data_IF_033517275543
#
_entry.id   IF_033517275543
#
_cell.length_a   1.000
_cell.length_b   1.000
_cell.length_c   1.000
_cell.angle_alpha   90.00
_cell.angle_beta   90.00
_cell.angle_gamma   90.00
#
_symmetry.space_group_name_H-M   'P 1'
#
loop_
_entity.id
_entity.type
_entity.pdbx_description
1 polymer ?
#
# COMPACT_ATOMS: atom_id res chain seq x y z
N UNK A 1 -19.63 -25.22 2.46
CA UNK A 1 -20.10 -25.70 1.42
C UNK A 1 -18.52 -24.79 0.38
N UNK A 2 -17.60 -25.65 0.21
CA UNK A 2 -16.54 -25.05 0.14
C UNK A 2 -16.58 -25.01 -1.73
N UNK A 3 -16.69 -23.70 -2.30
CA UNK A 3 -16.04 -23.44 -3.80
C UNK A 3 -15.01 -22.86 -4.41
N UNK A 4 -14.16 -23.73 -4.98
CA UNK A 4 -13.05 -23.11 -5.14
C UNK A 4 -12.80 -22.45 -6.24
N UNK A 5 -11.26 -21.57 -5.96
CA UNK A 5 -11.09 -20.23 -6.59
C UNK A 5 -10.83 -21.26 -7.97
N UNK A 6 -11.24 -20.42 -9.25
CA UNK A 6 -10.52 -20.99 -10.58
C UNK A 6 -9.05 -20.23 -10.77
N UNK A 7 -8.18 -21.15 -10.22
CA UNK A 7 -6.60 -21.09 -10.76
C UNK A 7 -6.87 -21.96 -12.71
N UNK A 8 -6.42 -21.32 -13.06
CA UNK A 8 -5.68 -21.76 -14.42
C UNK A 8 -4.92 -21.35 -15.31
N UNK A 9 -3.65 -21.53 -15.56
CA UNK A 9 -3.05 -21.08 -16.30
C UNK A 9 -1.54 -20.08 -16.03
N UNK A 10 -0.90 -20.98 -15.21
CA UNK A 10 1.04 -20.12 -15.24
C UNK A 10 1.37 -20.73 -15.99
N UNK A 11 1.99 -19.58 -17.13
CA UNK A 11 2.93 -20.16 -17.78
C UNK A 11 4.41 -19.62 -17.48
N UNK A 12 5.48 -19.92 -17.15
CA UNK A 12 5.98 -19.94 -16.94
C UNK A 12 7.24 -19.03 -17.82
N UNK A 13 7.48 -17.32 -17.07
CA UNK A 13 8.27 -16.73 -18.11
C UNK A 13 9.76 -16.89 -17.07
N UNK A 14 10.43 -17.68 -17.71
CA UNK A 14 12.26 -17.59 -17.28
C UNK A 14 12.61 -16.34 -18.39
N UNK A 15 13.64 -15.34 -17.69
CA UNK A 15 14.77 -15.03 -18.00
C UNK A 15 16.05 -14.71 -17.33
N UNK A 16 16.40 -14.80 -17.13
CA UNK A 16 18.37 -15.15 -16.52
C UNK A 16 19.00 -13.97 -16.24
N UNK A 17 19.25 -13.50 -14.62
CA UNK A 17 20.87 -13.26 -14.71
C UNK A 17 21.48 -12.16 -14.77
N UNK A 18 22.05 -11.41 -14.41
CA UNK A 18 23.13 -11.54 -13.27
C UNK A 18 23.22 -10.50 -12.06
N UNK A 19 23.35 -10.50 -10.80
CA UNK A 19 23.92 -9.71 -10.07
C UNK A 19 25.61 -9.38 -9.78
N UNK A 20 25.17 -8.30 -9.79
CA UNK A 20 27.51 -7.16 -9.48
C UNK A 20 26.66 -6.85 -7.99
N UNK A 21 27.29 -7.06 -6.98
CA UNK A 21 27.28 -6.85 -5.93
C UNK A 21 28.45 -5.66 -5.67
N UNK A 22 28.38 -3.99 -5.47
CA UNK A 22 29.19 -2.80 -4.94
C UNK A 22 28.75 -1.89 -5.09
N UNK A 23 28.40 -1.74 -3.83
CA UNK A 23 28.23 0.32 -3.56
C UNK A 23 27.91 0.61 -4.31
N UNK A 24 26.42 1.92 -3.48
CA UNK A 24 25.90 2.67 -4.26
C UNK A 24 25.38 3.74 -3.06
N UNK A 25 25.34 4.92 -2.57
CA UNK A 25 25.56 6.00 -1.69
C UNK A 25 23.53 5.86 -1.66
N UNK A 26 23.52 6.65 -0.05
CA UNK A 26 22.03 6.45 0.10
C UNK A 26 21.28 7.69 -0.60
N UNK A 27 20.43 6.59 -1.73
CA UNK A 27 19.31 7.38 -2.23
C UNK A 27 18.17 7.53 -0.81
N UNK A 28 17.98 8.94 -1.02
CA UNK A 28 16.44 9.31 -0.32
C UNK A 28 15.86 8.38 0.00
N UNK A 29 16.17 8.12 1.85
CA UNK A 29 15.15 6.81 2.29
C UNK A 29 13.66 7.09 2.40
N UNK A 30 13.15 6.58 1.33
CA UNK A 30 11.66 6.34 1.45
C UNK A 30 10.92 5.34 2.39
N UNK A 31 10.07 5.70 2.36
CA UNK A 31 9.08 5.16 3.74
C UNK A 31 8.90 3.82 3.21
N UNK A 32 8.89 2.84 3.95
CA UNK A 32 9.37 0.96 3.67
C UNK A 32 8.71 0.44 4.52
N UNK A 33 8.47 -1.02 4.73
CA UNK A 33 7.87 -2.11 5.56
C UNK A 33 8.09 -3.11 4.95
N UNK A 34 8.82 -3.84 5.60
CA UNK A 34 9.31 -5.62 5.43
C UNK A 34 8.19 -6.86 6.31
N UNK A 35 7.63 -7.28 5.33
CA UNK A 35 7.02 -8.24 5.51
C UNK A 35 7.71 -9.85 5.66
N UNK A 36 7.81 -10.96 6.68
CA UNK A 36 8.14 -11.72 6.65
C UNK A 36 6.35 -12.74 6.42
N UNK A 37 6.41 -13.46 5.20
CA UNK A 37 4.92 -14.53 4.57
C UNK A 37 5.59 -15.83 3.87
N UNK A 38 5.43 -17.03 4.51
CA UNK A 38 5.48 -17.96 3.43
C UNK A 38 6.57 -18.52 3.49
N UNK A 39 7.43 -17.93 4.47
CA UNK A 39 8.92 -17.91 3.70
C UNK A 39 9.68 -16.78 2.79
N UNK A 40 8.89 -15.67 2.26
CA UNK A 40 9.06 -14.47 1.08
C UNK A 40 9.28 -13.43 2.48
N UNK A 41 10.40 -13.03 1.88
CA UNK A 41 10.88 -11.67 2.67
C UNK A 41 10.08 -10.11 1.48
N UNK A 42 9.01 -9.88 1.64
CA UNK A 42 8.61 -8.55 1.20
C UNK A 42 8.90 -7.62 1.50
N UNK A 43 8.80 -6.52 0.81
CA UNK A 43 8.93 -4.85 1.50
C UNK A 43 7.77 -4.31 0.36
N UNK A 44 6.94 -3.43 1.40
CA UNK A 44 6.15 -2.46 0.84
C UNK A 44 6.92 -1.15 0.87
N UNK A 45 6.98 -0.63 -0.74
CA UNK A 45 7.54 0.76 -0.63
C UNK A 45 6.47 1.72 -1.19
N UNK A 46 6.97 2.67 -1.04
CA UNK A 46 6.49 4.23 -1.47
C UNK A 46 7.61 4.43 -2.51
N UNK A 47 7.06 5.03 -3.67
CA UNK A 47 7.98 4.96 -4.90
C UNK A 47 7.24 6.32 -5.75
N UNK A 48 8.34 7.07 -6.60
CA UNK A 48 7.66 7.92 -6.94
C UNK A 48 8.49 7.58 -9.19
N UNK A 49 8.00 8.76 -9.56
CA UNK A 49 8.32 8.50 -11.26
C UNK A 49 9.58 8.10 -11.39
N UNK A 50 11.02 8.96 -10.36
CA UNK A 50 12.04 8.51 -10.42
C UNK A 50 12.39 6.93 -10.49
N UNK A 51 11.67 6.27 -9.34
CA UNK A 51 12.18 5.01 -8.99
C UNK A 51 11.92 3.89 -10.28
N UNK A 52 12.71 2.71 -10.19
CA UNK A 52 12.73 1.92 -10.65
C UNK A 52 11.35 1.12 -11.21
N UNK A 53 10.68 0.87 -9.84
CA UNK A 53 9.65 -0.12 -9.76
C UNK A 53 8.40 0.62 -10.14
N UNK A 54 8.38 2.03 -10.36
CA UNK A 54 6.99 2.47 -10.65
C UNK A 54 6.95 2.60 -12.11
N UNK A 55 7.38 2.19 -12.99
CA UNK A 55 7.13 1.64 -14.14
C UNK A 55 6.67 0.11 -13.88
N UNK A 56 7.32 -0.87 -13.20
CA UNK A 56 6.77 -1.93 -13.20
C UNK A 56 5.50 -2.00 -12.56
N UNK A 57 5.02 -1.17 -11.58
CA UNK A 57 3.85 -0.76 -11.31
C UNK A 57 2.67 -0.29 -11.83
N UNK A 58 2.61 0.32 -12.89
CA UNK A 58 2.05 0.70 -13.88
C UNK A 58 1.76 -0.48 -14.82
N UNK A 59 2.76 -1.21 -15.24
CA UNK A 59 2.60 -2.81 -15.96
C UNK A 59 1.38 -3.50 -15.22
N UNK A 60 2.20 -3.53 -13.67
CA UNK A 60 1.51 -4.76 -13.33
C UNK A 60 0.22 -4.27 -13.02
N UNK A 61 -0.38 -3.26 -12.94
CA UNK A 61 -1.64 -2.66 -12.60
C UNK A 61 -2.47 -2.80 -13.98
N UNK A 62 -2.05 -2.38 -15.49
CA UNK A 62 -2.97 -2.54 -16.47
C UNK A 62 -3.02 -3.65 -16.42
N UNK A 63 -2.03 -4.65 -16.33
CA UNK A 63 -1.84 -5.99 -16.60
C UNK A 63 -3.48 -6.69 -16.23
N UNK A 64 -3.22 -6.54 -14.59
CA UNK A 64 -4.23 -7.30 -13.37
C UNK A 64 -5.34 -6.77 -14.12
N UNK A 65 -5.55 -5.20 -14.35
CA UNK A 65 -6.97 -4.55 -14.83
C UNK A 65 -7.83 -5.38 -16.43
N UNK A 66 -6.55 -5.69 -16.74
CA UNK A 66 -7.25 -6.42 -18.43
C UNK A 66 -7.25 -7.83 -18.10
N UNK A 67 -6.61 -8.46 -17.21
CA UNK A 67 -6.95 -9.85 -16.69
C UNK A 67 -8.68 -9.72 -16.12
N UNK A 68 -8.52 -8.89 -15.24
CA UNK A 68 -9.59 -8.61 -14.54
C UNK A 68 -11.21 -8.50 -15.16
N UNK A 69 -11.13 -7.85 -15.75
CA UNK A 69 -12.40 -6.88 -16.29
C UNK A 69 -12.43 -7.01 -17.88
N UNK A 70 -11.09 -6.87 -18.71
CA UNK A 70 -10.74 -6.82 -20.11
C UNK A 70 -10.74 -5.26 -20.06
N UNK A 71 -9.99 -4.73 -19.15
CA UNK A 71 -9.86 -2.95 -19.16
C UNK A 71 -9.13 -2.81 -19.47
N UNK A 72 -8.71 -1.62 -20.45
CA UNK A 72 -7.32 -0.80 -20.49
C UNK A 72 -7.62 0.23 -19.54
N UNK A 73 -6.55 0.26 -19.02
CA UNK A 73 -6.20 1.76 -18.12
C UNK A 73 -4.71 2.49 -18.37
N UNK A 74 -4.67 3.64 -18.13
CA UNK A 74 -3.38 4.27 -17.71
C UNK A 74 -3.39 5.35 -16.83
N UNK A 75 -2.94 4.34 -15.33
CA UNK A 75 -2.54 4.79 -14.43
C UNK A 75 -1.78 5.57 -14.01
N UNK A 76 -1.70 7.27 -13.89
CA UNK A 76 -0.89 8.46 -13.51
C UNK A 76 -0.99 8.89 -12.23
N UNK A 77 -0.52 7.91 -11.17
CA UNK A 77 -0.58 8.85 -9.67
C UNK A 77 0.75 9.48 -9.18
N UNK A 78 0.51 10.08 -8.27
CA UNK A 78 1.56 10.81 -7.70
C UNK A 78 2.45 9.86 -7.50
N UNK A 79 2.26 8.97 -6.63
CA UNK A 79 3.09 7.67 -6.02
C UNK A 79 2.76 6.24 -6.39
N UNK A 80 3.61 5.25 -6.00
CA UNK A 80 2.66 3.84 -6.08
C UNK A 80 3.23 3.78 -4.37
N UNK A 81 2.21 2.75 -3.84
CA UNK A 81 2.84 1.40 -2.78
C UNK A 81 3.28 0.30 -3.42
N UNK A 82 3.94 -0.09 -3.67
CA UNK A 82 4.69 -1.36 -4.16
C UNK A 82 5.42 -2.25 -3.15
N UNK A 83 4.50 -3.66 -3.55
CA UNK A 83 5.19 -4.74 -2.53
C UNK A 83 6.00 -5.47 -3.67
N UNK A 84 7.34 -5.44 -3.56
CA UNK A 84 8.63 -6.08 -4.08
C UNK A 84 8.54 -7.26 -3.16
N UNK A 85 8.79 -8.73 -4.41
CA UNK A 85 9.46 -9.66 -3.59
C UNK A 85 10.91 -9.69 -3.50
N UNK A 86 11.63 -9.55 -2.34
CA UNK A 86 13.61 -9.09 -2.05
C UNK A 86 13.72 -10.56 -2.65
N UNK A 87 13.58 -11.54 -2.74
CA UNK A 87 14.24 -12.82 -3.77
C UNK A 87 14.05 -12.68 -4.90
N UNK A 88 13.39 -12.17 -5.84
CA UNK A 88 13.79 -11.81 -6.84
C UNK A 88 13.60 -10.41 -7.81
N UNK A 89 12.95 -9.27 -7.01
CA UNK A 89 13.17 -7.88 -7.16
C UNK A 89 12.25 -7.55 -8.04
N UNK A 90 10.95 -8.63 -8.27
CA UNK A 90 9.47 -8.30 -8.61
C UNK A 90 9.23 -7.69 -7.93
N UNK A 91 7.66 -6.86 -8.68
CA UNK A 91 6.77 -5.79 -8.37
C UNK A 91 5.60 -6.88 -7.97
N UNK A 92 4.52 -7.32 -7.21
CA UNK A 92 3.61 -8.42 -6.78
C UNK A 92 2.52 -7.64 -6.83
N UNK A 93 2.54 -6.56 -5.87
CA UNK A 93 1.24 -5.93 -6.23
C UNK A 93 1.86 -4.45 -6.00
N UNK A 94 0.69 -3.71 -6.13
CA UNK A 94 0.69 -2.13 -6.16
C UNK A 94 -0.64 -1.77 -6.01
N UNK A 95 -0.32 -0.42 -5.20
CA UNK A 95 -1.36 0.80 -5.33
C UNK A 95 -1.17 2.07 -5.58
N UNK A 96 -1.84 2.98 -6.88
CA UNK A 96 -1.30 4.35 -6.80
C UNK A 96 -2.20 4.91 -5.39
N UNK A 97 -1.43 6.28 -5.76
CA UNK A 97 -1.38 7.05 -4.08
C UNK A 97 -1.63 8.47 -5.07
N UNK A 98 -2.46 9.41 -5.40
CA UNK A 98 -2.82 10.43 -5.33
C UNK A 98 -2.92 11.36 -4.25
N UNK A 99 -2.24 12.55 -4.17
CA UNK A 99 -2.52 13.84 -2.68
C UNK A 99 -3.34 14.54 -3.47
N UNK A 100 -4.51 14.94 -2.85
CA UNK A 100 -5.66 15.97 -3.52
C UNK A 100 -4.95 17.18 -3.71
N UNK A 101 -4.35 17.83 -3.15
CA UNK A 101 -3.80 19.18 -3.24
C UNK A 101 -4.51 20.22 -3.48
N UNK A 102 -3.44 21.31 -4.96
CA UNK A 102 -4.38 21.47 -5.78
C UNK A 102 -5.33 21.23 -6.76
N UNK A 103 -4.79 19.90 -7.22
CA UNK A 103 -5.62 19.33 -8.55
C UNK A 103 -6.72 18.21 -8.05
N UNK A 104 -8.11 18.01 -9.01
CA UNK A 104 -8.57 17.11 -8.43
C UNK A 104 -8.57 15.94 -8.42
N UNK A 105 -8.86 15.16 -7.31
CA UNK A 105 -8.90 13.58 -7.53
C UNK A 105 -9.65 13.42 -8.65
N UNK A 106 -9.15 11.53 -9.37
CA UNK A 106 -10.19 11.07 -10.34
C UNK A 106 -11.83 10.70 -9.45
N UNK A 107 -11.93 10.15 -8.36
CA UNK A 107 -12.79 9.45 -7.68
C UNK A 107 -13.70 10.81 -7.44
N UNK A 108 -13.62 12.43 -7.28
CA UNK A 108 -13.95 13.40 -7.76
C UNK A 108 -15.37 13.76 -8.37
N UNK A 109 -14.75 13.10 -10.02
CA UNK A 109 -15.77 13.08 -11.14
C UNK A 109 -17.19 12.34 -10.62
N UNK A 110 -17.45 11.48 -9.61
CA UNK A 110 -18.55 11.04 -9.15
C UNK A 110 -19.01 11.17 -7.64
N UNK A 111 -19.13 12.82 -7.22
CA UNK A 111 -19.63 13.67 -6.45
C UNK A 111 -20.17 14.06 -6.82
N UNK A 112 -21.51 14.53 -5.73
CA UNK A 112 -22.49 15.68 -6.00
C UNK A 112 -22.29 17.06 -5.78
N UNK A 113 -21.28 17.23 -4.78
CA UNK A 113 -20.40 18.32 -4.00
C UNK A 113 -18.55 18.07 -3.80
N UNK A 114 -18.22 19.19 -3.98
CA UNK A 114 -16.90 19.49 -3.82
C UNK A 114 -16.01 18.19 -2.40
N UNK A 115 -15.20 18.20 -2.90
CA UNK A 115 -14.58 17.02 -2.19
C UNK A 115 -14.63 17.01 -0.39
N UNK A 116 -14.16 18.44 -0.15
CA UNK A 116 -14.00 19.29 1.08
C UNK A 116 -15.07 19.42 1.78
N UNK A 117 -16.72 19.74 1.01
CA UNK A 117 -18.22 19.42 1.27
C UNK A 117 -17.99 18.07 1.91
N UNK A 118 -17.87 17.05 1.08
CA UNK A 118 -18.01 15.76 1.41
C UNK A 118 -17.85 15.12 2.38
N UNK A 119 -15.96 15.50 2.45
CA UNK A 119 -15.66 15.71 3.82
C UNK A 119 -15.40 16.12 4.71
N UNK A 120 -15.94 17.39 5.36
CA UNK A 120 -16.46 18.58 5.99
C UNK A 120 -17.60 17.34 6.53
N UNK A 121 -18.58 16.93 5.98
CA UNK A 121 -19.91 15.87 6.40
C UNK A 121 -19.48 14.60 7.35
N UNK A 122 -18.46 13.74 6.51
CA UNK A 122 -17.92 12.56 6.68
C UNK A 122 -16.80 12.59 8.33
N UNK A 123 -16.55 14.03 8.25
CA UNK A 123 -15.56 13.75 9.57
C UNK A 123 -16.19 14.67 10.62
N UNK A 124 -17.50 15.29 10.23
CA UNK A 124 -18.12 16.21 11.37
C UNK A 124 -17.48 17.39 11.84
N UNK A 125 -15.67 18.06 10.97
CA UNK A 125 -15.10 19.05 11.37
C UNK A 125 -14.71 19.56 9.41
N UNK A 126 -13.97 20.63 9.08
CA UNK A 126 -13.51 21.19 8.06
C UNK A 126 -12.04 19.96 8.18
N UNK A 127 -11.80 19.68 6.77
CA UNK A 127 -10.51 18.64 6.81
C UNK A 127 -9.82 19.32 5.47
N UNK A 128 -8.62 19.83 5.51
CA UNK A 128 -7.78 20.45 4.33
C UNK A 128 -7.32 19.30 3.15
N UNK A 129 -7.75 19.66 2.06
CA UNK A 129 -7.58 18.73 0.65
C UNK A 129 -6.20 18.03 0.88
N UNK A 130 -4.67 19.16 1.49
CA UNK A 130 -3.62 18.56 1.83
C UNK A 130 -3.50 17.40 2.36
N UNK A 131 -4.25 17.25 3.43
CA UNK A 131 -4.50 15.95 4.24
C UNK A 131 -5.31 14.92 4.14
N UNK A 132 -5.63 15.13 2.79
CA UNK A 132 -5.99 14.11 1.87
C UNK A 132 -5.00 13.35 0.58
N UNK A 133 -5.79 12.20 0.78
CA UNK A 133 -5.48 11.67 -0.99
C UNK A 133 -6.21 10.21 -1.74
N UNK A 134 -5.87 9.92 -2.51
CA UNK A 134 -7.21 8.87 -3.32
C UNK A 134 -6.19 7.56 -3.51
N UNK A 135 -6.32 6.86 -3.41
CA UNK A 135 -5.91 5.61 -3.52
C UNK A 135 -6.63 5.08 -5.27
N UNK A 136 -5.94 4.74 -5.96
CA UNK A 136 -6.52 4.34 -7.34
C UNK A 136 -5.54 3.00 -7.67
N UNK A 137 -5.79 2.22 -8.86
CA UNK A 137 -4.87 1.11 -9.34
C UNK A 137 -4.58 -0.49 -8.67
N UNK A 138 -5.22 -0.62 -7.68
CA UNK A 138 -5.07 -1.06 -6.74
C UNK A 138 -5.44 -2.86 -7.31
N UNK A 139 -3.79 -3.21 -7.20
CA UNK A 139 -3.78 -4.46 -8.17
C UNK A 139 -2.47 -5.53 -7.87
N UNK A 140 -2.87 -6.83 -7.95
CA UNK A 140 -2.06 -7.73 -7.27
C UNK A 140 -2.11 -9.23 -7.92
N UNK A 141 -1.44 -9.85 -8.12
CA UNK A 141 -1.20 -11.13 -8.66
C UNK A 141 -1.58 -12.63 -7.62
N UNK A 142 -1.60 -11.90 -6.14
CA UNK A 142 -1.50 -12.85 -5.88
C UNK A 142 -2.92 -12.25 -4.39
N UNK A 143 -3.91 -12.45 -4.02
CA UNK A 143 -4.95 -12.34 -3.21
C UNK A 143 -4.07 -11.87 -1.93
N UNK A 144 -3.98 -13.26 -1.18
CA UNK A 144 -3.06 -12.78 0.17
C UNK A 144 -2.04 -11.96 0.16
N UNK A 145 -1.11 -11.32 -0.67
CA UNK A 145 -0.68 -10.26 -0.89
C UNK A 145 -1.11 -8.82 -0.94
N UNK A 146 -2.19 -8.82 -1.82
CA UNK A 146 -3.25 -8.01 -1.91
C UNK A 146 -4.07 -7.67 -0.59
N UNK A 147 -4.28 -8.11 0.33
CA UNK A 147 -4.43 -8.71 2.05
C UNK A 147 -3.71 -7.64 2.57
N UNK A 148 -2.30 -7.91 2.74
CA UNK A 148 -1.47 -7.14 3.40
C UNK A 148 -1.18 -5.98 2.40
N UNK A 149 -1.26 -5.42 1.28
CA UNK A 149 -1.23 -4.28 0.70
C UNK A 149 -2.62 -3.53 1.47
N UNK A 150 -3.86 -3.97 1.68
CA UNK A 150 -4.88 -3.22 1.98
C UNK A 150 -4.61 -3.30 3.50
N UNK A 151 -3.63 -3.93 4.00
CA UNK A 151 -3.34 -3.47 5.83
C UNK A 151 -2.07 -2.70 5.65
N UNK A 152 -1.19 -2.49 5.07
CA UNK A 152 -0.27 -1.43 4.90
C UNK A 152 -0.66 -0.16 4.81
N UNK A 153 -1.04 0.41 3.46
CA UNK A 153 -1.49 1.32 2.73
C UNK A 153 -2.05 2.05 3.78
N UNK A 154 -2.84 2.08 4.52
CA UNK A 154 -3.58 2.65 5.91
C UNK A 154 -2.34 3.85 6.92
N UNK A 155 -1.43 2.77 7.07
CA UNK A 155 -0.58 3.04 7.81
C UNK A 155 0.85 3.93 7.22
N UNK A 156 1.07 3.57 5.88
CA UNK A 156 1.67 4.67 4.54
C UNK A 156 1.18 5.82 4.65
N UNK A 157 -0.31 5.89 4.99
CA UNK A 157 -0.93 6.91 4.69
C UNK A 157 -1.16 7.98 5.70
N UNK A 158 -0.83 7.15 7.27
CA UNK A 158 -1.10 8.04 8.21
C UNK A 158 0.24 8.40 8.44
N UNK A 159 1.40 7.82 8.27
CA UNK A 159 3.05 8.20 8.44
C UNK A 159 3.32 9.27 7.55
N UNK A 160 2.50 9.90 6.44
CA UNK A 160 2.27 11.00 5.20
C UNK A 160 1.69 11.97 6.17
N UNK A 161 0.95 11.72 6.92
CA UNK A 161 0.17 12.66 8.03
C UNK A 161 -1.15 12.66 7.62
N UNK A 162 -1.93 11.72 6.56
CA UNK A 162 -2.75 11.87 5.95
C UNK A 162 -4.03 11.66 7.39
N UNK A 163 -4.70 11.96 6.63
CA UNK A 163 -6.41 12.31 8.10
C UNK A 163 -7.31 10.88 7.31
N UNK A 164 -7.19 11.46 5.55
CA UNK A 164 -8.14 10.25 4.97
C UNK A 164 -7.71 10.43 3.76
N UNK A 165 -8.42 9.17 3.52
CA UNK A 165 -8.17 8.09 2.01
C UNK A 165 -9.34 7.94 1.27
N UNK A 166 -9.28 8.96 -0.31
CA UNK A 166 -11.01 8.38 -0.61
C UNK A 166 -10.43 6.88 -1.76
N UNK A 167 -11.05 6.71 -2.02
CA UNK A 167 -11.26 5.42 -3.17
C UNK A 167 -12.59 4.52 -3.58
N UNK A 168 -12.36 4.09 -4.63
CA UNK A 168 -13.79 3.81 -5.81
C UNK A 168 -13.12 2.20 -5.29
N UNK A 169 -14.31 1.71 -4.26
CA UNK A 169 -13.77 0.39 -4.60
C UNK A 169 -14.96 -0.87 -5.07
N UNK A 170 -15.05 -1.54 -5.82
CA UNK A 170 -15.39 -2.61 -5.74
C UNK A 170 -16.43 -3.60 -4.95
N UNK A 171 -17.23 -4.26 -5.06
CA UNK A 171 -18.41 -5.23 -3.97
C UNK A 171 -17.18 -6.25 -3.44
N UNK A 172 -16.41 -6.58 -4.22
CA UNK A 172 -15.25 -7.25 -3.80
C UNK A 172 -14.29 -6.30 -2.36
N UNK A 173 -14.06 -5.40 -3.21
CA UNK A 173 -13.04 -4.48 -1.99
C UNK A 173 -13.78 -4.65 -1.12
N UNK A 174 -15.00 -3.89 -0.93
CA UNK A 174 -15.65 -3.57 0.40
C UNK A 174 -15.52 -4.72 1.54
N UNK A 175 -15.66 -5.48 0.73
CA UNK A 175 -16.03 -7.31 1.40
C UNK A 175 -14.46 -7.59 2.56
N UNK A 176 -13.73 -6.97 1.47
CA UNK A 176 -12.46 -7.57 2.48
C UNK A 176 -11.88 -6.06 3.45
N UNK A 177 -12.45 -4.91 3.19
CA UNK A 177 -11.94 -3.85 4.50
C UNK A 177 -13.33 -4.48 5.31
N UNK A 178 -14.44 -5.08 5.27
CA UNK A 178 -15.53 -5.03 6.48
C UNK A 178 -14.77 -6.67 6.77
N UNK A 179 -14.19 -7.77 5.95
CA UNK A 179 -13.42 -8.64 7.20
C UNK A 179 -12.30 -8.14 7.45
N UNK A 180 -11.49 -7.26 7.50
CA UNK A 180 -10.65 -6.28 8.38
C UNK A 180 -10.41 -5.63 9.30
N UNK A 181 -11.95 -5.34 9.46
CA UNK A 181 -12.39 -4.36 10.24
C UNK A 181 -12.05 -2.99 10.03
N UNK A 182 -11.64 -2.63 8.60
CA UNK A 182 -11.39 -1.33 7.99
C UNK A 182 -12.52 -0.55 7.62
N UNK A 183 -13.06 0.62 8.48
CA UNK A 183 -14.05 1.22 8.39
C UNK A 183 -13.93 1.91 6.89
N UNK A 184 -15.08 1.58 5.91
CA UNK A 184 -15.17 1.89 4.63
C UNK A 184 -16.21 2.78 4.73
N UNK A 185 -16.32 4.67 4.48
CA UNK A 185 -17.45 4.92 4.40
C UNK A 185 -18.21 5.27 3.16
N UNK A 186 -19.31 4.65 2.17
CA UNK A 186 -19.41 4.83 0.97
C UNK A 186 -20.41 6.03 1.34
N UNK A 187 -19.75 6.40 -0.18
CA UNK A 187 -20.52 8.77 -0.30
C UNK A 187 -21.27 8.31 -1.77
N UNK A 188 -21.14 7.59 -2.78
CA UNK A 188 -21.29 7.40 -4.12
C UNK A 188 -21.45 6.47 -4.78
N UNK A 189 -22.21 6.17 -5.79
CA UNK A 189 -22.23 4.71 -6.63
C UNK A 189 -21.06 5.41 -7.99
N UNK A 190 -20.01 4.89 -7.80
CA UNK A 190 -19.40 5.27 -9.03
C UNK A 190 -20.05 4.89 -10.78
N UNK A 191 -20.81 5.96 -10.94
CA UNK A 191 -21.37 5.76 -12.01
C UNK A 191 -20.64 6.04 -13.52
N UNK A 192 -19.80 5.67 -14.69
CA UNK A 192 -19.71 5.52 -15.06
C UNK A 192 -19.71 6.55 -16.57
N UNK A 193 -21.14 6.88 -16.88
CA UNK A 193 -21.56 8.28 -17.34
C UNK A 193 -21.08 9.55 -16.40
N UNK A 194 -20.76 9.62 -16.20
CA UNK A 194 -19.91 10.86 -15.29
C UNK A 194 -18.38 10.97 -15.62
N UNK A 195 -17.91 9.89 -16.15
CA UNK A 195 -16.49 10.16 -16.75
C UNK A 195 -16.37 10.95 -17.69
N UNK A 196 -15.42 11.68 -17.82
CA UNK A 196 -14.68 12.14 -19.46
C UNK A 196 -14.27 11.38 -19.97
N UNK A 197 -14.23 11.42 -21.65
CA UNK A 197 -14.25 10.35 -22.43
C UNK A 197 -12.39 10.69 -22.74
N UNK A 198 -11.94 9.38 -21.97
CA UNK A 198 -10.49 9.10 -22.24
C UNK A 198 -10.15 8.02 -23.39
N UNK A 199 -9.10 9.53 -24.42
CA UNK A 199 -8.09 8.40 -25.50
C UNK A 199 -7.78 6.98 -24.83
N UNK A 200 -7.35 6.13 -25.28
CA UNK A 200 -6.93 4.62 -24.59
C UNK A 200 -7.33 4.26 -23.35
N UNK A 201 -8.34 4.89 -22.96
CA UNK A 201 -9.35 4.00 -21.70
C UNK A 201 -10.11 3.27 -22.08
N UNK A 202 -10.38 2.64 -21.57
CA UNK A 202 -11.67 1.41 -21.48
C UNK A 202 -11.93 0.50 -20.40
N UNK A 203 -12.90 0.87 -19.03
CA UNK A 203 -12.78 -0.03 -18.40
C UNK A 203 -13.78 -1.57 -18.03
N UNK A 204 -13.88 -1.68 -19.75
CA UNK A 204 -14.88 -2.94 -19.65
C UNK A 204 -15.62 -3.32 -18.48
N UNK A 205 -15.57 -4.16 -18.09
CA UNK A 205 -16.54 -5.01 -17.15
C UNK A 205 -16.12 -4.27 -15.67
N UNK A 206 -15.16 -3.50 -15.31
CA UNK A 206 -15.30 -3.01 -14.35
C UNK A 206 -16.10 -2.43 -13.96
N UNK A 207 -17.26 -1.80 -14.02
CA UNK A 207 -18.83 -1.11 -13.57
C UNK A 207 -19.39 -1.77 -13.20
N UNK A 208 -19.13 -3.37 -13.86
CA UNK A 208 -20.70 -4.34 -13.81
C UNK A 208 -20.21 -4.57 -12.34
N UNK A 209 -18.82 -4.26 -11.49
CA UNK A 209 -18.73 -4.88 -10.06
C UNK A 209 -19.45 -3.38 -9.29
N UNK A 210 -20.89 -3.05 -9.72
CA UNK A 210 -20.89 -1.88 -8.68
C UNK A 210 -19.85 -1.14 -7.98
N UNK A 211 -19.03 -0.67 -8.47
CA UNK A 211 -18.39 0.44 -7.24
C UNK A 211 -18.47 1.58 -6.87
N UNK A 212 -18.41 1.51 -5.71
CA UNK A 212 -18.48 2.56 -4.70
C UNK A 212 -17.69 3.70 -4.81
N UNK A 213 -17.47 4.52 -4.68
CA UNK A 213 -16.64 5.57 -4.39
C UNK A 213 -17.04 5.90 -2.56
N UNK A 214 -15.85 6.22 -2.03
CA UNK A 214 -16.06 6.34 -0.74
C UNK A 214 -14.88 6.43 0.34
N UNK A 215 -14.96 7.20 1.47
CA UNK A 215 -13.33 7.39 2.13
C UNK A 215 -13.41 6.45 3.34
N UNK A 216 -11.51 6.40 3.73
CA UNK A 216 -11.53 5.75 4.92
C UNK A 216 -10.78 6.76 5.69
N UNK A 217 -11.47 6.99 6.77
CA UNK A 217 -10.67 7.88 8.10
C UNK A 217 -9.40 7.48 8.71
N UNK A 218 -8.45 7.16 7.90
CA UNK A 218 -7.62 7.12 8.88
C UNK A 218 -6.94 7.54 10.11
N UNK A 219 -7.56 8.63 10.37
CA UNK A 219 -7.70 9.29 11.79
C UNK A 219 -8.21 8.59 12.62
N UNK A 220 -9.45 7.68 12.41
CA UNK A 220 -9.86 6.66 13.77
C UNK A 220 -9.00 5.43 13.12
N UNK A 221 -8.05 5.08 12.85
CA UNK A 221 -7.56 3.43 13.05
C UNK A 221 -6.31 3.25 13.98
N UNK A 222 -6.68 3.97 14.94
CA UNK A 222 -5.31 4.18 15.98
C UNK A 222 -5.32 2.33 16.53
N UNK A 223 -6.81 1.85 16.85
CA UNK A 223 -6.71 -0.04 17.22
C UNK A 223 -6.33 -0.83 15.93
N UNK A 224 -6.81 -0.25 14.73
CA UNK A 224 -6.18 -1.23 13.77
C UNK A 224 -4.61 -1.38 13.30
N UNK A 225 -3.95 0.36 13.54
CA UNK A 225 -2.35 0.42 13.88
C UNK A 225 -1.97 -0.66 14.98
N UNK A 226 -2.36 -0.47 16.14
CA UNK A 226 -1.61 -1.46 16.89
C UNK A 226 -1.73 -3.26 16.47
N UNK A 227 -2.77 -3.72 16.07
CA UNK A 227 -3.12 -5.31 15.54
C UNK A 227 -2.26 -4.99 13.95
N UNK A 228 -1.50 -4.14 13.54
CA UNK A 228 -0.75 -4.48 12.23
C UNK A 228 0.52 -3.95 12.05
N UNK A 229 0.80 -2.61 12.82
CA UNK A 229 2.28 -2.15 13.08
C UNK A 229 3.10 -3.65 13.25
N UNK A 230 3.13 -3.86 14.33
CA UNK A 230 4.06 -5.03 14.66
C UNK A 230 4.44 -6.29 13.74
N UNK A 231 3.30 -6.10 12.89
CA UNK A 231 3.63 -7.44 11.66
C UNK A 231 4.70 -7.17 10.55
N UNK A 232 4.88 -5.51 10.08
CA UNK A 232 5.47 -4.95 9.17
C UNK A 232 7.62 -4.37 9.49
N UNK A 233 7.45 -4.47 10.85
CA UNK A 233 8.88 -3.63 11.23
C UNK A 233 8.96 -4.81 12.45
N UNK A 234 8.89 -6.43 12.29
CA UNK A 234 9.60 -6.90 13.40
C UNK A 234 11.22 -7.06 13.44
N UNK A 235 11.69 -7.07 12.31
CA UNK A 235 13.02 -6.45 12.26
C UNK A 235 14.06 -5.10 12.81
N UNK A 236 13.11 -4.30 13.35
CA UNK A 236 13.33 -3.06 13.60
C UNK A 236 13.01 -3.51 15.19
N UNK A 237 12.49 -4.69 15.93
CA UNK A 237 12.03 -4.69 17.31
C UNK A 237 13.24 -5.79 17.28
N UNK A 238 14.18 -7.23 16.81
CA UNK A 238 14.84 -7.46 16.84
C UNK A 238 16.15 -6.58 17.08
N UNK A 239 16.02 -5.53 17.27
CA UNK A 239 17.51 -4.75 17.45
C UNK A 239 18.08 -4.51 18.96
N UNK A 240 18.47 -5.17 19.48
CA UNK A 240 18.91 -4.72 20.75
C UNK A 240 18.18 -4.80 22.21
N UNK A 241 17.97 -5.98 22.46
CA UNK A 241 18.69 -6.29 23.93
C UNK A 241 19.65 -6.37 23.99
N UNK A 242 20.50 -5.47 24.50
CA UNK A 242 22.08 -5.82 25.41
C UNK A 242 21.79 -6.46 25.89
N UNK A 243 21.86 -7.29 26.65
CA UNK A 243 21.66 -8.25 27.96
C UNK A 243 23.14 -7.50 28.47
N UNK A 244 22.88 -6.17 29.55
CA UNK A 244 23.63 -6.43 30.74
C UNK A 244 25.36 -6.27 30.78
N UNK A 245 25.79 -5.16 31.29
CA UNK A 245 27.26 -5.91 31.77
C UNK A 245 27.11 -5.96 32.78
N UNK A 246 27.94 -7.35 33.25
CA UNK A 246 27.93 -8.16 34.43
C UNK A 246 29.45 -8.64 34.25
N UNK A 247 30.11 -8.01 34.56
CA UNK A 247 31.75 -8.16 35.14
C UNK A 247 32.40 -7.21 35.11
N UNK A 248 32.40 -6.31 36.46
CA UNK A 248 33.59 -5.52 36.81
C UNK A 248 33.34 -5.16 38.18
N UNK A 249 33.38 -6.28 39.11
CA UNK A 249 34.48 -5.74 40.66
C UNK A 249 34.53 -7.57 41.27
N UNK A 250 35.67 -7.65 41.04
CA UNK A 250 37.08 -8.55 42.17
C UNK A 250 37.86 -8.65 42.05
N UNK A 251 38.75 -7.58 42.23
CA UNK A 251 40.19 -8.01 42.42
C UNK A 251 40.73 -7.22 43.58
N UNK A 252 40.31 -7.48 44.58
CA UNK A 252 41.14 -6.83 45.90
C UNK A 252 42.77 -6.83 45.83
N UNK A 253 43.31 -6.08 46.35
CA UNK A 253 44.55 -5.77 46.41
C UNK A 253 45.44 -7.01 47.41
N UNK A 254 46.38 -7.40 46.76
CA UNK A 254 47.12 -8.05 47.81
C UNK A 254 48.44 -7.09 47.78
N UNK A 255 49.30 -6.92 49.06
CA UNK A 255 50.35 -6.34 49.42
C UNK A 255 51.89 -7.05 48.93
N UNK A 256 53.25 -6.28 49.01
CA UNK A 256 54.13 -6.14 49.14
C UNK A 256 55.02 -7.90 48.75
N UNK A 257 56.42 -7.88 48.52
CA UNK A 257 57.09 -6.74 48.98
C UNK A 257 58.77 -7.31 48.25
N UNK A 258 59.50 -6.36 47.96
CA UNK A 258 61.12 -7.02 47.97
C UNK A 258 61.67 -7.40 46.83
N UNK A 259 62.25 -6.99 45.74
CA UNK A 259 64.03 -6.80 45.67
C UNK A 259 64.25 -6.23 44.41
#
# INVERSE_FOLDING_TARGET
>A
MHTPAAIDNVVNIHSASTADPAAGAPAAGGLAFQLELDNRSLVFKLVGPGDRHYGAAVELACAVYLRAYCATIAPRPHRFIVCIDLATGAAIACAGLSFAGRAPLFSEQYLDAPLEQVLAGVFQRPVPRRDVAEITALATIEPRIGTELMRVLPLICWYLGLRGVVCTATSKLRRCFDAMKLPFHPIAAADPARLPVMRDVNWGTYYDTRPMTGVMRVDTLGEFFDTVSCRYNRHLLDGEIVEGCENMMTAAPMWEEAA
#
